data_IF_550527628024
#
_entry.id   IF_550527628024
#
_cell.length_a   1.000
_cell.length_b   1.000
_cell.length_c   1.000
_cell.angle_alpha   90.00
_cell.angle_beta   90.00
_cell.angle_gamma   90.00
#
_symmetry.space_group_name_H-M   'P 1'
#
loop_
_entity.id
_entity.type
_entity.pdbx_description
1 polymer ?
#
# COMPACT_ATOMS: atom_id res chain seq x y z
N UNK A 1 2.11 7.92 -0.69
CA UNK A 1 1.88 7.57 -1.72
C UNK A 1 2.07 6.59 -2.58
N UNK A 2 3.08 6.46 -2.37
CA UNK A 2 3.71 4.86 -2.98
C UNK A 2 3.13 3.75 -2.76
N UNK A 3 2.35 3.55 -1.84
CA UNK A 3 1.64 2.57 -1.04
C UNK A 3 0.06 2.82 -1.87
N UNK A 4 -0.32 3.64 -1.85
CA UNK A 4 -1.37 4.00 -2.13
C UNK A 4 -1.53 3.66 -4.15
N UNK A 5 -0.80 4.10 -4.66
CA UNK A 5 -0.30 3.79 -5.75
C UNK A 5 -0.11 2.04 -6.15
N UNK A 6 0.56 1.46 -6.10
CA UNK A 6 1.64 0.78 -6.04
C UNK A 6 1.16 -0.95 -5.17
N UNK A 7 1.31 -0.23 -4.22
CA UNK A 7 1.17 -1.70 -3.19
C UNK A 7 1.85 -3.12 -3.01
N UNK A 8 2.01 -3.61 -2.72
CA UNK A 8 2.52 -4.94 -3.19
C UNK A 8 3.83 -5.47 -2.36
N UNK A 9 4.13 -4.14 -1.15
CA UNK A 9 5.62 -4.04 -1.43
C UNK A 9 6.78 -3.60 -2.39
N UNK A 10 5.91 -2.56 -2.69
CA UNK A 10 6.83 -1.86 -4.03
C UNK A 10 6.79 -0.70 -3.40
N UNK A 11 6.28 0.15 -2.04
CA UNK A 11 6.74 1.24 -1.46
C UNK A 11 7.83 0.87 -0.49
N UNK A 12 7.93 -0.08 0.53
CA UNK A 12 8.70 -0.59 1.21
C UNK A 12 10.57 -0.45 0.51
N UNK A 13 10.36 -1.26 -1.28
CA UNK A 13 11.91 -1.81 -2.01
C UNK A 13 11.75 0.14 -2.04
N UNK A 14 11.16 1.04 -2.97
CA UNK A 14 11.29 2.38 -3.56
C UNK A 14 11.78 2.69 -2.05
N UNK A 15 10.61 3.13 -0.86
CA UNK A 15 11.46 4.24 -0.10
C UNK A 15 12.64 3.51 0.47
N UNK A 16 12.53 2.68 0.84
CA UNK A 16 14.36 2.00 1.63
C UNK A 16 15.36 2.28 0.51
N UNK A 17 15.14 2.44 -0.68
CA UNK A 17 16.05 2.55 -1.53
C UNK A 17 16.81 4.20 -1.96
N UNK A 18 15.60 5.09 -1.52
CA UNK A 18 15.79 6.49 -1.10
C UNK A 18 16.05 6.77 -0.34
N UNK A 19 15.92 6.23 1.23
CA UNK A 19 16.74 6.55 2.20
C UNK A 19 18.08 5.97 2.48
N UNK A 20 18.32 5.45 1.60
CA UNK A 20 19.55 4.35 1.23
C UNK A 20 20.46 5.66 0.23
N UNK A 21 20.01 6.35 -0.56
CA UNK A 21 20.35 6.85 -1.35
C UNK A 21 20.70 8.36 -0.87
N UNK A 22 19.65 8.60 0.10
CA UNK A 22 19.67 9.65 1.24
C UNK A 22 20.89 10.05 2.19
N UNK A 23 22.04 8.72 2.46
CA UNK A 23 22.51 8.81 3.32
C UNK A 23 22.49 7.34 4.44
N UNK A 24 21.31 7.07 4.12
CA UNK A 24 20.75 5.76 5.49
C UNK A 24 21.19 5.08 5.50
N UNK A 25 21.56 4.12 6.61
CA UNK A 25 22.28 2.67 6.11
C UNK A 25 21.35 1.94 5.48
N UNK A 26 21.77 0.46 4.97
CA UNK A 26 20.33 -0.21 4.24
C UNK A 26 19.78 -0.95 5.45
N UNK A 27 20.17 -1.26 6.69
CA UNK A 27 19.10 -1.85 7.91
C UNK A 27 18.55 -0.53 7.85
N UNK A 28 18.95 0.64 8.56
CA UNK A 28 18.00 1.86 8.56
C UNK A 28 16.77 1.93 8.20
N UNK A 29 17.46 2.26 6.61
CA UNK A 29 16.04 2.20 5.31
C UNK A 29 15.01 0.94 5.56
N UNK A 30 15.54 0.31 5.36
CA UNK A 30 14.80 -0.87 5.40
C UNK A 30 13.76 -1.06 6.34
N UNK A 31 14.24 -0.70 7.63
CA UNK A 31 13.28 -0.75 9.03
C UNK A 31 12.30 0.24 8.70
N UNK A 32 12.52 1.43 8.60
CA UNK A 32 11.90 2.77 8.65
C UNK A 32 10.49 2.41 7.56
N UNK A 33 10.99 2.20 6.18
CA UNK A 33 10.11 2.09 5.32
C UNK A 33 9.19 1.50 5.66
N UNK A 34 9.44 0.37 6.43
CA UNK A 34 8.91 -1.23 6.50
C UNK A 34 7.44 -0.79 7.95
N UNK A 35 8.15 0.39 8.80
CA UNK A 35 7.03 1.02 10.07
C UNK A 35 6.86 1.76 9.29
N UNK A 36 7.07 2.91 8.62
CA UNK A 36 6.44 3.77 8.21
C UNK A 36 4.54 3.25 6.76
N UNK A 37 5.39 2.41 6.26
CA UNK A 37 4.61 1.27 4.99
C UNK A 37 2.93 0.92 6.21
N UNK A 38 3.25 1.03 7.55
CA UNK A 38 2.01 0.25 7.87
C UNK A 38 0.21 0.99 8.22
N UNK A 39 0.91 2.15 8.18
CA UNK A 39 -0.19 3.38 8.16
C UNK A 39 -1.29 3.18 6.99
N UNK A 40 -0.76 3.44 5.62
CA UNK A 40 -1.45 3.07 4.12
C UNK A 40 -2.07 1.70 3.62
N UNK A 41 -1.24 0.37 4.21
CA UNK A 41 -1.52 -1.09 3.86
C UNK A 41 -2.41 -0.99 3.30
N UNK A 42 -3.60 -1.05 4.37
CA UNK A 42 -5.48 -1.31 3.94
C UNK A 42 -5.89 -0.28 2.43
N UNK A 43 -5.88 0.49 1.97
CA UNK A 43 -5.92 1.62 1.25
C UNK A 43 -5.28 1.23 -0.01
N UNK A 44 -3.75 0.38 0.09
CA UNK A 44 -2.93 0.50 -0.61
C UNK A 44 -3.13 -0.24 -2.16
N UNK A 45 -2.51 0.08 -3.49
CA UNK A 45 -2.99 -0.29 -4.71
C UNK A 45 -4.10 0.11 -4.83
N UNK A 46 -4.31 1.48 -4.50
CA UNK A 46 -5.48 1.93 -5.54
C UNK A 46 -7.03 1.20 -4.57
N UNK A 47 -6.83 0.82 -3.15
CA UNK A 47 -7.65 0.42 -2.30
C UNK A 47 -7.94 -1.40 -2.59
N UNK A 48 -7.16 -1.81 -3.21
CA UNK A 48 -7.56 -3.05 -3.46
C UNK A 48 -7.46 -4.08 -2.57
N UNK A 49 -7.36 -4.35 -1.44
CA UNK A 49 -7.46 -4.95 -0.21
C UNK A 49 -8.72 -5.01 0.29
N UNK A 50 -9.50 -3.56 0.59
CA UNK A 50 -10.84 -3.49 0.69
C UNK A 50 -11.80 -3.75 -0.17
N UNK A 51 -11.52 -3.05 -1.68
CA UNK A 51 -12.54 -3.62 -2.38
C UNK A 51 -12.68 -5.05 -2.88
N UNK A 52 -11.69 -5.96 -2.50
CA UNK A 52 -11.30 -7.64 -2.49
C UNK A 52 -12.35 -8.26 -1.33
N UNK A 53 -11.71 -7.98 -0.12
CA UNK A 53 -12.45 -8.12 1.11
C UNK A 53 -14.20 -7.90 1.17
N UNK A 54 -14.67 -6.45 0.19
CA UNK A 54 -16.04 -6.41 0.03
C UNK A 54 -16.56 -7.50 -1.12
N UNK A 55 -15.93 -7.59 -1.97
CA UNK A 55 -16.23 -8.29 -2.80
C UNK A 55 -16.40 -9.97 -2.33
N UNK A 56 -15.72 -10.53 -1.81
CA UNK A 56 -15.74 -11.76 -1.13
C UNK A 56 -16.76 -12.10 -0.78
N UNK A 57 -16.82 -10.77 0.55
CA UNK A 57 -17.74 -11.18 1.75
C UNK A 57 -19.45 -10.82 0.69
N UNK A 58 -19.17 -10.40 -0.03
CA UNK A 58 -21.37 -9.82 -0.61
C UNK A 58 -20.91 -8.36 0.37
N UNK A 59 -20.01 -7.56 0.79
CA UNK A 59 -20.99 -6.34 1.40
C UNK A 59 -20.15 -5.52 0.72
N UNK A 60 -20.89 -4.44 1.07
CA UNK A 60 -21.03 -3.00 0.38
C UNK A 60 -19.55 -2.10 0.64
N UNK A 61 -18.96 -2.02 -0.70
CA UNK A 61 -17.60 -1.41 -0.68
C UNK A 61 -17.52 -0.41 -0.29
N UNK A 62 -18.18 0.61 0.11
CA UNK A 62 -18.13 2.02 0.61
C UNK A 62 -18.76 2.14 2.17
N UNK A 63 -19.34 0.95 2.93
CA UNK A 63 -19.63 0.89 4.18
C UNK A 63 -18.27 0.06 5.17
N UNK A 64 -17.76 -1.37 3.84
CA UNK A 64 -16.47 -1.61 4.55
C UNK A 64 -15.44 -0.42 4.54
N UNK A 65 -14.88 0.39 3.26
CA UNK A 65 -14.22 1.73 3.88
C UNK A 65 -14.72 2.68 4.87
N UNK A 66 -15.77 2.85 4.91
CA UNK A 66 -16.03 3.57 5.91
C UNK A 66 -15.49 3.44 7.50
N UNK A 67 -15.73 1.98 7.40
CA UNK A 67 -15.72 1.50 9.16
C UNK A 67 -13.77 1.42 9.20
N UNK A 68 -13.09 0.51 8.39
CA UNK A 68 -11.90 0.80 8.38
C UNK A 68 -11.09 2.06 8.49
N UNK A 69 -11.89 3.32 7.37
CA UNK A 69 -11.65 4.50 7.70
C UNK A 69 -11.43 5.08 8.78
N UNK A 70 -12.47 4.99 9.58
CA UNK A 70 -12.91 5.32 11.28
C UNK A 70 -11.67 4.36 12.37
N UNK A 71 -11.00 3.46 12.02
CA UNK A 71 -10.19 2.72 13.08
C UNK A 71 -8.99 2.93 12.43
N UNK A 72 -8.32 3.02 11.29
CA UNK A 72 -6.88 3.49 10.49
C UNK A 72 -6.14 4.52 10.92
N UNK A 73 -7.09 6.02 10.76
CA UNK A 73 -6.37 7.15 11.14
C UNK A 73 -6.03 6.95 12.61
N UNK A 74 -6.06 6.60 13.71
CA UNK A 74 -5.89 6.53 14.99
C UNK A 74 -4.10 5.74 14.71
N UNK A 75 -4.05 4.45 14.24
CA UNK A 75 -2.84 4.13 14.02
C UNK A 75 -2.52 4.95 13.35
N UNK A 76 -2.61 5.71 11.90
CA UNK A 76 -1.70 7.07 11.62
C UNK A 76 -1.50 8.21 12.14
N UNK A 77 -1.82 8.28 12.85
CA UNK A 77 -1.36 9.57 14.08
C UNK A 77 -0.31 8.60 14.79
N UNK A 78 -0.18 7.79 15.35
CA UNK A 78 0.95 7.17 15.81
C UNK A 78 2.25 7.09 14.89
N UNK A 79 2.07 6.39 14.63
CA UNK A 79 3.18 5.69 13.00
C UNK A 79 4.17 6.96 12.95
N UNK A 80 3.82 8.21 12.65
CA UNK A 80 5.40 8.98 12.59
C UNK A 80 5.96 9.43 13.90
N UNK A 81 5.25 9.02 14.88
CA UNK A 81 5.91 9.28 16.10
C UNK A 81 6.59 7.73 16.00
N UNK A 82 6.25 6.92 16.44
CA UNK A 82 6.85 5.88 16.60
C UNK A 82 8.13 5.55 14.84
N UNK A 83 8.18 5.80 13.85
CA UNK A 83 9.08 6.21 12.99
C UNK A 83 10.05 7.02 14.08
N UNK A 84 10.19 8.32 14.34
CA UNK A 84 10.89 8.84 15.14
C UNK A 84 11.54 8.28 16.32
N UNK A 85 10.77 8.03 16.77
CA UNK A 85 11.22 7.20 18.02
C UNK A 85 11.85 6.30 18.03
N UNK A 86 12.23 5.54 16.85
CA UNK A 86 12.57 4.05 16.59
C UNK A 86 13.72 4.69 15.80
N UNK A 87 13.69 5.48 15.18
CA UNK A 87 15.37 6.46 15.08
C UNK A 87 16.30 7.15 15.76
N UNK A 88 15.55 8.16 16.79
CA UNK A 88 16.17 8.65 17.11
C UNK A 88 15.63 8.77 18.53
N UNK A 89 14.96 7.98 19.50
CA UNK A 89 14.43 7.83 20.37
C UNK A 89 13.74 9.17 21.36
N UNK A 90 12.78 8.93 22.45
CA UNK A 90 11.98 9.56 22.24
C UNK A 90 12.41 10.87 22.84
N UNK A 91 13.60 11.05 23.14
CA UNK A 91 13.71 12.65 23.78
C UNK A 91 13.86 13.52 22.66
N UNK A 92 14.76 12.72 21.62
CA UNK A 92 15.07 13.90 20.26
C UNK A 92 14.02 13.71 19.41
N UNK A 93 12.66 12.95 19.50
CA UNK A 93 11.40 12.88 18.86
C UNK A 93 10.56 14.05 19.21
N UNK A 94 10.83 14.01 20.41
CA UNK A 94 9.69 15.58 20.88
C UNK A 94 10.40 17.09 20.39
N UNK A 95 11.59 17.16 20.13
CA UNK A 95 12.05 18.22 19.38
C UNK A 95 11.32 18.35 17.73
N UNK A 96 10.68 17.62 17.28
CA UNK A 96 10.26 17.72 16.15
C UNK A 96 8.53 17.31 16.02
N UNK A 97 8.39 17.05 17.15
CA UNK A 97 6.76 16.88 17.37
C UNK A 97 6.09 17.84 17.06
N UNK A 98 5.89 19.20 16.48
CA UNK A 98 5.13 19.60 15.69
C UNK A 98 5.27 19.14 13.65
N UNK A 99 6.06 18.86 13.72
CA UNK A 99 6.00 17.90 12.63
C UNK A 99 5.99 16.27 12.25
N UNK A 100 5.92 15.75 13.50
CA UNK A 100 5.42 14.90 14.08
C UNK A 100 3.48 14.68 13.91
N UNK A 101 3.52 15.44 14.52
CA UNK A 101 1.78 15.57 14.82
C UNK A 101 0.78 16.30 13.49
N UNK A 102 1.87 17.48 13.16
CA UNK A 102 0.70 17.63 11.84
C UNK A 102 0.86 16.73 10.41
N UNK A 103 2.28 16.03 10.35
CA UNK A 103 2.24 14.61 9.03
C UNK A 103 1.06 13.50 9.90
N UNK A 104 0.60 13.06 11.31
CA UNK A 104 0.16 12.41 11.54
C UNK A 104 -1.46 12.99 11.46
N UNK A 105 -1.84 14.67 12.09
CA UNK A 105 -3.19 15.00 11.77
C UNK A 105 -3.70 15.06 9.70
N UNK A 106 -2.63 15.03 9.66
CA UNK A 106 -2.93 15.76 7.88
C UNK A 106 -2.93 14.57 7.11
N UNK A 107 -2.34 13.36 7.65
CA UNK A 107 -2.42 12.03 7.15
C UNK A 107 -3.97 11.58 7.75
N UNK A 108 -4.09 11.26 9.15
CA UNK A 108 -5.37 10.54 9.56
C UNK A 108 -6.64 11.51 9.18
N UNK A 109 -6.79 12.73 9.40
CA UNK A 109 -8.01 13.68 8.86
C UNK A 109 -8.48 13.08 7.22
N UNK A 110 -7.28 13.42 6.51
CA UNK A 110 -7.44 13.19 4.99
C UNK A 110 -7.68 11.77 4.72
N UNK A 111 -6.93 10.42 5.25
CA UNK A 111 -7.79 9.06 5.01
C UNK A 111 -9.14 9.06 5.95
N UNK A 112 -9.37 9.82 6.69
CA UNK A 112 -10.89 9.48 7.68
C UNK A 112 -11.61 10.24 6.14
N UNK A 113 -11.49 11.21 5.66
CA UNK A 113 -12.44 11.78 5.14
C UNK A 113 -12.77 10.93 3.76
N UNK A 114 -11.75 11.16 3.00
CA UNK A 114 -11.69 10.27 1.73
C UNK A 114 -12.19 8.77 1.93
N UNK A 115 -12.21 7.78 3.09
CA UNK A 115 -12.22 6.64 3.01
C UNK A 115 -14.44 6.36 3.66
N UNK A 116 -14.27 7.75 4.09
CA UNK A 116 -15.89 7.54 4.61
C UNK A 116 -16.84 8.44 3.38
N UNK A 117 -15.88 9.09 2.35
CA UNK A 117 -17.27 9.63 1.17
C UNK A 117 -16.73 9.61 -0.14
N UNK A 118 -15.22 9.35 -0.29
CA UNK A 118 -15.32 8.45 -1.90
C UNK A 118 -14.93 7.20 -1.47
N UNK A 119 -14.56 6.14 -0.54
CA UNK A 119 -14.83 4.87 -0.45
C UNK A 119 -13.11 4.83 -1.07
N UNK A 120 -12.78 3.24 -1.18
CA UNK A 120 -11.36 2.82 -1.13
C UNK A 120 -10.30 3.40 -1.69
N UNK A 121 -10.84 4.14 -3.15
CA UNK A 121 -9.58 4.38 -3.92
C UNK A 121 -8.43 4.98 -3.71
N UNK A 122 -9.11 6.01 -2.91
CA UNK A 122 -8.16 7.13 -2.75
C UNK A 122 -7.75 7.95 -1.45
N UNK A 123 -7.78 7.25 -0.62
CA UNK A 123 -7.69 7.77 0.88
C UNK A 123 -6.26 7.85 0.94
N UNK A 124 -5.02 6.80 0.20
CA UNK A 124 -3.75 7.21 0.44
C UNK A 124 -3.03 8.40 -0.03
N UNK A 125 -3.54 8.19 -1.46
CA UNK A 125 -3.46 8.97 -2.24
C UNK A 125 -3.38 10.71 -1.75
N UNK A 126 -4.34 10.98 -1.53
CA UNK A 126 -5.27 12.20 -1.01
C UNK A 126 -4.39 12.75 0.64
N UNK A 127 -4.43 11.36 1.39
CA UNK A 127 -3.53 11.42 2.71
C UNK A 127 -1.82 11.66 2.15
N UNK A 128 -1.37 11.18 1.54
CA UNK A 128 0.12 11.70 1.46
C UNK A 128 0.31 13.28 0.61
N UNK A 129 -0.68 13.68 -0.06
CA UNK A 129 -0.76 14.77 -0.66
C UNK A 129 -1.18 16.43 0.51
N UNK A 130 -1.95 15.77 0.98
CA UNK A 130 -2.39 16.28 2.39
C UNK A 130 -1.58 16.58 3.40
N UNK A 131 -0.33 15.87 3.64
CA UNK A 131 0.60 15.61 4.48
C UNK A 131 1.80 16.16 3.97
N UNK A 132 2.12 16.06 2.69
CA UNK A 132 3.21 17.05 1.73
C UNK A 132 3.05 18.26 2.19
N UNK A 133 1.81 18.53 1.73
CA UNK A 133 1.38 19.96 1.71
C UNK A 133 1.36 20.79 3.46
N UNK A 134 1.06 20.12 4.06
CA UNK A 134 1.01 20.67 5.64
C UNK A 134 2.04 20.39 5.77
N UNK A 135 2.94 19.86 5.91
CA UNK A 135 4.54 19.69 6.22
C UNK A 135 5.15 21.12 5.33
N UNK A 136 5.10 20.96 4.18
CA UNK A 136 5.73 22.20 3.37
C UNK A 136 4.80 23.68 4.00
N UNK A 137 4.12 23.46 3.85
CA UNK A 137 3.29 24.53 4.94
C UNK A 137 3.91 24.94 6.31
N UNK A 138 4.10 24.06 7.09
CA UNK A 138 4.20 23.86 8.64
C UNK A 138 6.16 23.96 8.28
N UNK A 139 6.79 23.85 7.62
CA UNK A 139 8.25 23.66 7.12
C UNK A 139 8.59 25.57 7.03
N UNK A 140 7.82 26.18 6.03
CA UNK A 140 7.77 27.72 5.88
C UNK A 140 7.88 28.48 7.12
N UNK A 141 6.90 28.60 8.66
CA UNK A 141 6.85 28.71 9.37
C UNK A 141 7.52 28.60 10.78
N UNK A 142 8.29 26.87 11.08
CA UNK A 142 9.01 26.46 11.72
C UNK A 142 9.84 25.85 10.79
N UNK A 143 11.03 25.49 12.36
CA UNK A 143 12.34 24.54 11.67
C UNK A 143 12.76 24.31 13.00
N UNK A 144 13.41 23.18 13.07
CA UNK A 144 13.48 22.33 13.76
C UNK A 144 14.84 22.91 14.43
N UNK A 145 15.11 22.83 15.38
CA UNK A 145 16.33 23.56 16.70
C UNK A 145 17.43 22.83 16.09
N UNK A 146 17.95 21.40 16.33
CA UNK A 146 18.74 20.22 15.86
C UNK A 146 18.50 19.25 14.73
N UNK A 147 19.26 19.00 13.97
CA UNK A 147 19.47 17.97 13.06
C UNK A 147 20.16 16.88 13.21
N UNK A 148 19.02 15.37 13.45
CA UNK A 148 19.63 14.57 14.03
C UNK A 148 20.69 13.85 12.92
N UNK A 149 21.47 13.49 13.19
CA UNK A 149 22.23 12.03 12.32
C UNK A 149 22.85 11.33 12.68
N UNK A 150 23.03 10.29 11.61
CA UNK A 150 23.69 9.03 12.60
C UNK A 150 24.94 9.30 12.68
N UNK A 151 25.44 8.27 13.54
CA UNK A 151 27.03 8.07 13.76
C UNK A 151 27.36 7.64 12.17
N UNK A 152 28.42 8.06 11.76
CA UNK A 152 29.22 8.01 10.51
C UNK A 152 28.79 8.55 8.94
N UNK A 153 27.11 9.34 9.27
CA UNK A 153 27.06 10.04 8.41
C UNK A 153 27.94 10.88 7.53
N UNK A 154 27.95 11.09 6.56
CA UNK A 154 28.72 11.92 5.86
C UNK A 154 28.31 13.11 5.91
N UNK A 155 29.25 14.36 5.78
CA UNK A 155 28.51 16.01 6.47
C UNK A 155 27.80 15.93 4.46
N UNK A 156 26.71 15.55 4.58
CA UNK A 156 25.72 15.83 3.66
C UNK A 156 26.28 17.61 3.74
N UNK A 157 26.73 18.29 2.72
CA UNK A 157 26.69 19.58 1.98
C UNK A 157 25.45 20.35 1.49
N UNK A 158 24.05 19.91 1.88
CA UNK A 158 22.92 20.31 1.41
C UNK A 158 22.62 21.59 1.94
N UNK A 159 24.00 22.58 2.54
CA UNK A 159 23.72 24.40 2.56
C UNK A 159 23.60 24.67 0.86
N UNK A 160 21.99 24.93 0.33
CA UNK A 160 21.37 25.59 0.05
C UNK A 160 21.70 26.30 -1.64
N UNK A 161 22.02 24.72 -2.44
CA UNK A 161 22.10 25.69 -3.79
C UNK A 161 20.76 24.97 -4.43
N UNK A 162 19.64 25.61 -4.13
CA UNK A 162 18.24 25.17 -4.48
C UNK A 162 18.54 24.86 -6.29
N UNK A 163 18.37 23.54 -6.64
CA UNK A 163 18.54 22.91 -7.69
C UNK A 163 17.33 24.24 -8.88
N UNK A 164 17.64 24.23 -9.83
CA UNK A 164 16.53 25.08 -10.85
C UNK A 164 15.66 24.68 -11.03
N UNK A 165 14.23 25.06 -10.78
CA UNK A 165 12.86 24.29 -10.67
C UNK A 165 12.86 23.74 -11.85
N UNK A 166 13.53 23.68 -13.37
CA UNK A 166 13.37 23.02 -14.01
C UNK A 166 14.03 21.10 -13.45
N UNK A 167 15.16 21.28 -13.15
CA UNK A 167 15.54 19.98 -12.45
C UNK A 167 14.64 19.27 -11.30
N UNK A 168 14.04 20.06 -11.16
CA UNK A 168 13.28 19.86 -9.81
C UNK A 168 12.15 19.43 -10.27
N UNK A 169 11.33 19.74 -11.18
CA UNK A 169 10.14 19.55 -12.07
C UNK A 169 10.52 18.13 -12.72
N UNK A 170 11.58 18.06 -13.22
CA UNK A 170 11.98 16.89 -14.40
C UNK A 170 12.45 15.41 -13.41
N UNK A 171 12.76 15.58 -12.06
CA UNK A 171 13.25 14.65 -11.10
C UNK A 171 11.79 14.36 -10.48
N UNK A 172 10.86 14.83 -10.54
CA UNK A 172 9.11 14.74 -10.00
C UNK A 172 8.37 14.73 -11.07
N UNK A 173 9.01 14.52 -12.45
CA UNK A 173 8.04 14.11 -13.35
C UNK A 173 7.73 12.78 -13.29
N UNK A 174 7.99 11.94 -13.28
CA UNK A 174 7.17 10.24 -13.05
C UNK A 174 6.70 10.35 -12.15
N UNK A 175 6.55 10.69 -11.01
CA UNK A 175 6.17 10.75 -9.99
C UNK A 175 4.27 11.50 -10.24
N UNK A 176 4.49 12.12 -10.70
CA UNK A 176 3.52 13.46 -11.36
C UNK A 176 2.69 12.52 -11.68
N UNK A 177 3.40 11.85 -13.41
CA UNK A 177 2.73 11.10 -14.31
C UNK A 177 1.86 9.62 -13.96
N UNK A 178 3.06 9.44 -12.37
CA UNK A 178 2.09 8.26 -11.83
C UNK A 178 0.96 8.51 -11.21
N UNK A 179 0.92 9.60 -10.55
CA UNK A 179 -0.29 10.34 -9.80
C UNK A 179 -1.07 10.33 -10.74
N UNK A 180 -1.12 11.17 -11.95
CA UNK A 180 -2.39 11.33 -12.71
C UNK A 180 -2.65 10.15 -13.08
N UNK A 181 -2.10 9.04 -14.04
CA UNK A 181 -2.40 7.65 -14.34
C UNK A 181 -3.29 6.95 -13.35
N UNK A 182 -2.62 7.29 -11.84
CA UNK A 182 -3.28 6.46 -11.00
C UNK A 182 -4.81 7.37 -10.13
N UNK A 183 -4.83 8.11 -10.19
CA UNK A 183 -5.99 9.21 -9.84
C UNK A 183 -7.11 8.98 -10.94
N UNK A 184 -6.87 8.87 -12.29
CA UNK A 184 -7.61 8.23 -13.03
C UNK A 184 -8.44 7.17 -13.23
N UNK A 185 -7.37 6.19 -13.26
CA UNK A 185 -8.03 4.42 -12.77
C UNK A 185 -8.61 4.45 -11.07
N UNK A 186 -8.22 5.29 -10.75
CA UNK A 186 -8.99 5.74 -9.12
C UNK A 186 -10.51 5.62 -9.64
N UNK A 187 -10.71 6.61 -10.49
CA UNK A 187 -12.62 7.27 -10.77
C UNK A 187 -13.14 5.84 -11.35
N UNK A 188 -14.13 5.58 -10.79
CA UNK A 188 -15.45 4.57 -10.96
C UNK A 188 -15.68 4.76 -12.79
N UNK A 189 -15.74 6.23 -12.76
CA UNK A 189 -16.84 6.48 -14.57
C UNK A 189 -15.40 5.84 -15.18
N UNK A 190 -14.26 6.41 -15.03
CA UNK A 190 -13.38 6.08 -15.87
C UNK A 190 -12.97 4.35 -15.87
N UNK A 191 -13.04 4.05 -14.56
CA UNK A 191 -12.83 2.29 -14.71
C UNK A 191 -14.06 1.75 -16.12
N UNK A 192 -15.41 2.07 -15.86
CA UNK A 192 -16.46 1.73 -16.91
C UNK A 192 -16.01 1.86 -17.93
N UNK A 193 -15.43 3.11 -18.51
CA UNK A 193 -15.07 3.53 -19.68
C UNK A 193 -14.02 2.54 -20.27
N UNK A 194 -13.04 1.90 -19.33
CA UNK A 194 -12.04 0.84 -19.83
C UNK A 194 -12.45 -0.36 -19.79
N UNK A 195 -13.93 -0.78 -19.04
CA UNK A 195 -14.48 -2.17 -18.75
C UNK A 195 -15.41 -2.07 -20.12
N UNK A 196 -15.68 -0.78 -20.54
CA UNK A 196 -16.73 -1.25 -22.17
C UNK A 196 -16.00 -1.42 -23.40
N UNK A 197 -14.17 -1.28 -22.66
CA UNK A 197 -13.88 -1.63 -24.29
C UNK A 197 -13.69 -3.18 -24.62
N UNK A 198 -14.20 -3.72 -26.19
CA UNK A 198 -14.39 -4.75 -25.96
C UNK A 198 -12.88 -5.85 -25.67
N UNK A 199 -13.19 -7.03 -25.22
CA UNK A 199 -11.68 -7.73 -25.01
C UNK A 199 -11.39 -7.15 -23.78
N UNK A 200 -11.58 -6.10 -22.71
CA UNK A 200 -11.21 -5.53 -21.53
C UNK A 200 -11.47 -6.70 -20.27
N UNK A 201 -12.21 -6.64 -20.42
CA UNK A 201 -12.99 -7.43 -19.45
C UNK A 201 -13.33 -8.75 -19.25
N UNK A 202 -12.68 -9.80 -19.28
CA UNK A 202 -13.24 -11.26 -19.39
C UNK A 202 -13.20 -11.90 -18.36
N UNK A 203 -14.84 -12.65 -18.38
CA UNK A 203 -14.51 -13.20 -16.94
C UNK A 203 -15.30 -14.67 -17.01
N UNK A 204 -14.55 -15.78 -16.68
CA UNK A 204 -15.21 -16.97 -16.75
C UNK A 204 -15.33 -17.44 -15.20
N UNK A 205 -15.93 -18.91 -15.47
CA UNK A 205 -16.51 -19.70 -14.16
C UNK A 205 -14.81 -20.77 -14.36
N UNK A 206 -14.17 -20.74 -13.17
CA UNK A 206 -13.51 -21.51 -12.61
C UNK A 206 -13.31 -22.44 -13.23
N UNK A 207 -13.11 -23.47 -13.77
CA UNK A 207 -13.02 -24.73 -14.13
C UNK A 207 -12.71 -26.07 -12.92
N UNK A 208 -14.14 -26.90 -12.74
CA UNK A 208 -13.74 -27.51 -11.68
C UNK A 208 -14.31 -27.03 -9.98
N UNK A 209 -14.58 -25.65 -10.48
CA UNK A 209 -15.21 -25.06 -8.92
C UNK A 209 -16.25 -24.15 -9.33
N UNK A 210 -16.77 -23.55 -10.59
CA UNK A 210 -17.73 -22.94 -11.01
C UNK A 210 -18.98 -23.97 -10.60
N UNK A 211 -19.83 -23.50 -10.12
CA UNK A 211 -21.38 -24.04 -9.83
C UNK A 211 -21.26 -25.94 -9.68
N UNK A 212 -19.98 -25.99 -8.88
CA UNK A 212 -19.55 -27.86 -8.83
C UNK A 212 -19.60 -27.63 -7.13
N UNK A 213 -19.55 -26.60 -5.96
CA UNK A 213 -19.51 -26.80 -4.65
C UNK A 213 -21.02 -26.38 -4.37
N UNK A 214 -21.66 -26.82 -3.17
CA UNK A 214 -22.69 -26.43 -2.88
C UNK A 214 -22.74 -25.44 -1.04
N UNK A 215 -23.12 -24.70 -1.08
CA UNK A 215 -23.02 -23.95 -0.08
C UNK A 215 -24.46 -23.82 0.51
N UNK A 216 -23.72 -24.18 1.96
CA UNK A 216 -25.31 -24.82 2.83
C UNK A 216 -25.70 -24.15 3.79
N UNK A 217 -26.34 -24.16 4.94
CA UNK A 217 -26.67 -23.79 6.07
C UNK A 217 -25.29 -23.86 7.37
N UNK A 218 -24.74 -23.02 8.04
CA UNK A 218 -24.86 -21.90 7.92
C UNK A 218 -24.09 -20.64 6.89
N UNK A 219 -23.63 -21.33 6.21
CA UNK A 219 -22.83 -20.21 5.23
C UNK A 219 -23.92 -19.78 4.35
N UNK A 220 -25.28 -20.01 4.01
CA UNK A 220 -26.28 -19.08 3.48
C UNK A 220 -27.49 -19.71 4.03
N UNK A 221 -28.49 -18.49 4.00
CA UNK A 221 -29.67 -19.41 4.57
C UNK A 221 -30.51 -20.47 3.58
N UNK A 222 -30.35 -19.86 2.18
CA UNK A 222 -30.49 -20.92 1.39
C UNK A 222 -29.47 -21.64 0.81
N UNK A 223 -29.55 -22.43 0.33
CA UNK A 223 -28.49 -23.38 -0.13
C UNK A 223 -28.44 -22.68 -2.09
N UNK A 224 -27.17 -22.73 -2.10
CA UNK A 224 -27.04 -21.89 -3.22
C UNK A 224 -25.75 -22.35 -4.33
N UNK A 225 -25.22 -22.59 -5.61
CA UNK A 225 -24.09 -22.79 -5.70
C UNK A 225 -22.79 -22.02 -5.76
N UNK A 226 -21.97 -22.15 -5.24
CA UNK A 226 -20.80 -21.64 -5.25
C UNK A 226 -20.20 -20.69 -7.10
N UNK A 227 -20.42 -19.51 -7.25
CA UNK A 227 -20.48 -18.80 -8.22
C UNK A 227 -18.58 -18.68 -8.17
N UNK A 228 -17.44 -19.62 -8.27
CA UNK A 228 -16.41 -19.12 -8.79
C UNK A 228 -16.46 -18.65 -9.81
N UNK A 229 -15.99 -16.95 -9.84
CA UNK A 229 -15.69 -16.43 -11.48
C UNK A 229 -14.32 -15.57 -11.04
N UNK A 230 -13.51 -16.06 -12.80
CA UNK A 230 -12.55 -15.01 -12.76
C UNK A 230 -12.81 -14.20 -13.84
N UNK A 231 -12.79 -12.41 -13.05
CA UNK A 231 -12.88 -10.95 -13.92
C UNK A 231 -11.67 -11.15 -14.42
N UNK A 232 -10.82 -11.51 -15.47
CA UNK A 232 -9.59 -10.68 -16.45
C UNK A 232 -9.76 -9.35 -17.14
N UNK A 233 -9.92 -8.40 -16.00
CA UNK A 233 -10.09 -6.72 -16.49
C UNK A 233 -8.66 -6.16 -16.28
N UNK A 234 -7.82 -6.60 -17.09
CA UNK A 234 -6.63 -6.12 -17.38
C UNK A 234 -6.38 -4.67 -17.93
N UNK A 235 -7.20 -4.01 -18.58
CA UNK A 235 -7.68 -2.63 -19.11
C UNK A 235 -7.61 -1.46 -17.77
N UNK A 236 -8.78 -2.24 -16.72
CA UNK A 236 -8.69 -1.30 -15.95
C UNK A 236 -8.26 -1.90 -14.46
N UNK A 237 -7.14 -2.69 -14.32
CA UNK A 237 -6.36 -2.71 -13.47
C UNK A 237 -5.50 -2.29 -13.01
N UNK A 238 -5.39 -1.69 -11.83
CA UNK A 238 -4.08 -0.47 -11.13
C UNK A 238 -3.15 -1.22 -12.07
N UNK A 239 -2.24 -2.13 -11.86
CA UNK A 239 -1.25 -2.51 -12.77
C UNK A 239 -1.12 -2.06 -13.46
N UNK A 240 -2.24 -2.08 -14.78
CA UNK A 240 -2.07 -1.18 -15.86
C UNK A 240 -1.42 0.02 -16.02
N UNK A 241 -2.14 0.66 -14.86
CA UNK A 241 -2.06 2.06 -14.60
C UNK A 241 -0.57 2.32 -14.43
N UNK A 242 0.26 1.97 -13.45
CA UNK A 242 1.89 1.94 -13.12
C UNK A 242 2.44 1.59 -14.38
N UNK A 243 1.86 0.51 -15.45
CA UNK A 243 3.01 0.15 -16.44
C UNK A 243 3.18 1.24 -17.35
N UNK A 244 1.45 1.90 -17.55
CA UNK A 244 1.61 3.23 -18.62
C UNK A 244 2.25 3.53 -17.98
N UNK A 245 2.04 4.15 -16.81
CA UNK A 245 2.56 5.32 -16.29
C UNK A 245 4.55 5.36 -16.08
N UNK A 246 4.76 4.48 -15.99
CA UNK A 246 6.07 4.01 -16.33
C UNK A 246 6.90 4.16 -17.76
N UNK A 247 5.92 3.53 -18.51
CA UNK A 247 6.18 3.40 -20.08
C UNK A 247 6.77 5.47 -20.65
N UNK A 248 5.04 5.72 -20.05
CA UNK A 248 5.36 7.37 -20.29
C UNK A 248 6.64 8.06 -19.72
N UNK A 249 7.07 7.78 -18.72
CA UNK A 249 7.95 8.33 -17.44
C UNK A 249 9.44 7.99 -18.22
N UNK A 250 9.59 7.27 -19.00
CA UNK A 250 11.37 6.63 -19.66
C UNK A 250 11.65 7.83 -20.35
N UNK A 251 10.67 8.15 -21.34
CA UNK A 251 11.77 9.46 -22.03
C UNK A 251 11.80 10.76 -20.66
N UNK A 252 11.34 10.79 -19.56
CA UNK A 252 11.75 11.77 -19.28
C UNK A 252 12.58 12.03 -18.61
N UNK A 253 13.53 10.43 -18.06
CA UNK A 253 14.74 10.41 -17.70
C UNK A 253 16.12 10.27 -18.16
N UNK A 254 17.06 11.27 -18.20
CA UNK A 254 17.83 11.48 -18.73
C UNK A 254 18.92 10.25 -18.73
N UNK A 255 19.63 9.72 -20.32
CA UNK A 255 20.59 8.78 -20.55
C UNK A 255 19.66 7.38 -20.29
N UNK A 256 18.30 7.68 -19.82
CA UNK A 256 17.38 6.28 -20.02
C UNK A 256 16.54 5.87 -21.10
N UNK A 257 17.14 5.13 -21.42
CA UNK A 257 16.17 4.27 -23.05
C UNK A 257 15.50 3.13 -22.84
N UNK A 258 14.54 3.13 -23.50
CA UNK A 258 13.06 1.72 -23.47
C UNK A 258 13.90 0.33 -23.13
N UNK A 259 15.07 0.10 -23.98
CA UNK A 259 16.02 -1.10 -23.53
C UNK A 259 16.63 -0.98 -21.95
N UNK A 260 16.97 -0.01 -21.80
CA UNK A 260 17.31 -0.02 -20.19
C UNK A 260 16.07 -0.16 -19.21
N UNK A 261 14.88 -0.33 -19.65
CA UNK A 261 13.61 -0.03 -19.23
C UNK A 261 13.23 -1.31 -18.81
N UNK A 262 13.32 -1.93 -20.04
CA UNK A 262 13.22 -3.82 -19.97
C UNK A 262 14.06 -4.25 -19.45
N UNK A 263 15.27 -4.19 -19.56
CA UNK A 263 15.84 -4.84 -18.63
C UNK A 263 15.80 -4.45 -17.23
N UNK A 264 15.47 -3.44 -16.66
CA UNK A 264 15.14 -2.94 -15.45
C UNK A 264 14.21 -3.94 -14.84
N UNK A 265 13.12 -3.99 -15.57
CA UNK A 265 11.40 -4.65 -15.52
C UNK A 265 11.86 -6.35 -15.36
N UNK A 266 12.72 -6.97 -16.20
CA UNK A 266 13.21 -8.29 -16.01
C UNK A 266 13.90 -8.64 -14.49
N UNK A 267 15.15 -7.90 -14.51
CA UNK A 267 15.85 -7.52 -13.23
C UNK A 267 14.76 -7.93 -11.77
N UNK A 268 14.04 -6.51 -12.04
CA UNK A 268 13.20 -6.30 -10.88
C UNK A 268 12.12 -7.56 -10.78
N UNK A 269 11.60 -8.00 -11.57
CA UNK A 269 10.82 -9.24 -11.79
C UNK A 269 11.59 -10.65 -11.16
N UNK A 270 12.69 -10.93 -12.19
CA UNK A 270 13.51 -11.93 -11.02
C UNK A 270 13.51 -11.60 -9.66
N UNK A 271 13.97 -10.44 -9.27
CA UNK A 271 14.69 -10.40 -8.44
C UNK A 271 13.34 -10.73 -7.16
N UNK A 272 11.92 -10.33 -7.37
CA UNK A 272 11.11 -10.59 -6.89
C UNK A 272 10.04 -11.51 -7.02
N UNK A 273 10.61 -12.63 -7.88
CA UNK A 273 10.05 -13.83 -8.26
C UNK A 273 9.58 -14.77 -6.60
N UNK A 274 10.92 -14.77 -6.41
CA UNK A 274 10.69 -15.45 -4.28
C UNK A 274 9.69 -14.70 -3.52
N UNK A 275 9.29 -13.19 -2.97
CA UNK A 275 8.66 -13.06 -2.49
C UNK A 275 7.44 -13.10 -3.52
N UNK A 276 7.17 -12.74 -4.70
CA UNK A 276 6.01 -13.46 -5.33
C UNK A 276 5.57 -14.57 -5.32
N UNK A 277 5.93 -15.51 -5.20
CA UNK A 277 5.89 -17.01 -4.63
C UNK A 277 5.71 -17.54 -3.55
N UNK A 278 6.04 -16.60 -2.74
CA UNK A 278 5.74 -16.70 -0.83
C UNK A 278 4.51 -16.37 -0.69
N UNK A 279 4.22 -15.17 -1.56
CA UNK A 279 2.74 -14.41 -1.08
C UNK A 279 1.44 -15.71 -1.69
N UNK A 280 2.13 -16.75 -2.55
CA UNK A 280 1.23 -17.65 -3.35
C UNK A 280 1.35 -18.80 -2.05
N UNK A 281 1.79 -18.91 -0.95
CA UNK A 281 1.16 -20.01 0.19
C UNK A 281 -0.06 -19.63 1.07
N UNK A 282 -1.07 -19.62 0.74
CA UNK A 282 -2.42 -20.02 1.16
C UNK A 282 -2.65 -20.82 2.79
N UNK A 283 -1.67 -22.02 2.40
CA UNK A 283 -1.90 -23.29 3.03
C UNK A 283 -1.77 -23.09 4.88
N UNK A 284 -2.02 -21.57 5.69
CA UNK A 284 -1.21 -22.05 6.87
C UNK A 284 -2.54 -21.14 7.66
N UNK A 285 -3.86 -21.15 7.27
CA UNK A 285 -4.82 -20.28 7.99
C UNK A 285 -5.85 -20.85 8.47
N UNK A 286 -6.24 -20.61 9.76
CA UNK A 286 -7.35 -19.62 10.57
C UNK A 286 -7.23 -18.99 11.14
N UNK A 287 -6.01 -18.15 11.35
CA UNK A 287 -6.24 -16.84 12.30
C UNK A 287 -6.16 -16.17 11.81
N UNK A 288 -7.04 -15.00 11.66
CA UNK A 288 -7.22 -13.44 11.96
C UNK A 288 -6.18 -13.07 10.64
N UNK A 289 -6.83 -11.80 10.22
CA UNK A 289 -6.00 -10.63 9.08
C UNK A 289 -4.61 -10.68 9.57
N UNK A 290 -4.34 -10.73 10.94
CA UNK A 290 -3.10 -10.10 11.14
C UNK A 290 -2.45 -11.59 10.45
N UNK A 291 -2.03 -12.43 11.03
CA UNK A 291 -1.54 -14.04 10.70
C UNK A 291 -1.76 -14.21 9.06
N UNK A 292 -2.72 -13.80 8.62
CA UNK A 292 -3.12 -13.68 6.95
C UNK A 292 -2.10 -12.84 6.19
N UNK A 293 -1.93 -11.73 6.80
CA UNK A 293 -0.86 -10.79 6.14
C UNK A 293 0.55 -10.89 6.84
N UNK A 294 0.87 -11.46 7.75
CA UNK A 294 2.24 -12.27 7.92
C UNK A 294 2.46 -13.00 7.61
N UNK A 295 2.02 -14.27 7.03
CA UNK A 295 1.98 -15.41 6.54
C UNK A 295 2.32 -15.27 4.86
N UNK A 296 0.79 -14.06 4.09
CA UNK A 296 1.18 -14.18 2.55
C UNK A 296 2.10 -12.57 2.53
N UNK A 297 2.07 -11.48 3.27
CA UNK A 297 2.63 -10.80 2.92
C UNK A 297 1.92 -9.45 1.99
N UNK A 298 0.36 -9.84 1.99
CA UNK A 298 -0.63 -9.15 1.08
C UNK A 298 -1.60 -8.82 2.05
N UNK A 299 -1.98 -7.95 2.72
CA UNK A 299 -3.45 -7.38 3.16
C UNK A 299 -4.41 -8.45 1.85
N UNK A 300 -4.34 -8.33 0.81
CA UNK A 300 -5.34 -8.15 -0.62
C UNK A 300 -5.46 -9.83 -0.34
N UNK A 301 -4.52 -10.43 0.01
CA UNK A 301 -4.53 -11.91 0.06
C UNK A 301 -5.36 -12.83 1.14
N UNK A 302 -4.70 -11.83 2.32
CA UNK A 302 -5.75 -11.64 3.94
C UNK A 302 -7.44 -11.56 3.71
N UNK A 303 -7.27 -10.71 2.82
CA UNK A 303 -8.86 -10.37 2.55
C UNK A 303 -9.59 -11.24 1.96
N UNK A 304 -8.90 -11.06 0.88
CA UNK A 304 -9.65 -13.01 0.10
C UNK A 304 -9.76 -14.03 0.46
N UNK A 305 -8.82 -14.22 1.29
CA UNK A 305 -9.03 -15.59 1.87
C UNK A 305 -10.10 -16.07 3.51
N UNK A 306 -9.77 -14.64 4.30
CA UNK A 306 -10.69 -14.76 5.38
C UNK A 306 -12.40 -13.53 5.51
N UNK A 307 -12.27 -13.27 4.24
CA UNK A 307 -13.42 -11.97 4.38
C UNK A 307 -14.94 -12.71 4.44
N UNK A 308 -15.05 -13.82 3.64
CA UNK A 308 -16.21 -14.70 3.53
C UNK A 308 -16.09 -14.93 5.06
N UNK A 309 -15.27 -15.72 5.65
CA UNK A 309 -15.03 -16.40 6.85
C UNK A 309 -15.29 -15.82 8.06
N UNK A 310 -15.17 -14.31 7.40
CA UNK A 310 -15.29 -13.37 8.81
C UNK A 310 -16.93 -12.62 8.57
N UNK A 311 -17.29 -13.02 7.65
CA UNK A 311 -18.83 -12.36 7.40
C UNK A 311 -19.38 -13.42 8.16
N UNK A 312 -19.26 -14.48 7.43
CA UNK A 312 -20.31 -15.84 8.18
C UNK A 312 -20.63 -15.89 9.53
N UNK A 313 -18.70 -15.66 10.20
CA UNK A 313 -18.78 -16.35 11.71
C UNK A 313 -19.57 -15.00 12.55
N UNK A 314 -19.07 -13.79 11.74
CA UNK A 314 -19.87 -12.41 12.38
C UNK A 314 -21.18 -12.57 12.58
N UNK A 315 -22.14 -12.89 11.53
CA UNK A 315 -23.55 -13.63 11.51
C UNK A 315 -23.69 -14.31 12.49
N UNK A 316 -23.07 -15.33 12.72
CA UNK A 316 -23.29 -16.84 13.23
C UNK A 316 -23.35 -16.11 14.84
N UNK A 317 -22.58 -15.27 15.53
CA UNK A 317 -22.37 -14.68 16.46
C UNK A 317 -22.90 -13.23 16.81
N UNK A 318 -23.77 -12.83 16.05
CA UNK A 318 -24.77 -11.91 16.51
C UNK A 318 -23.90 -10.49 15.93
N UNK A 319 -22.59 -10.28 15.42
CA UNK A 319 -21.70 -9.19 15.03
C UNK A 319 -22.39 -8.56 13.81
N UNK A 320 -21.95 -7.19 13.63
CA UNK A 320 -21.74 -6.56 11.89
C UNK A 320 -20.88 -7.42 11.61
N UNK A 321 -20.72 -7.86 10.22
CA UNK A 321 -20.71 -8.36 9.05
C UNK A 321 -19.72 -7.85 8.66
N UNK A 322 -19.91 -6.45 8.52
CA UNK A 322 -19.17 -5.35 7.79
C UNK A 322 -17.74 -5.19 9.12
N UNK A 323 -18.10 -4.76 10.13
CA UNK A 323 -17.35 -4.56 11.22
C UNK A 323 -16.17 -5.16 11.23
N UNK A 324 -16.64 -6.86 10.99
CA UNK A 324 -15.48 -8.04 11.40
C UNK A 324 -14.37 -8.27 10.45
N UNK A 325 -15.13 -7.95 8.74
CA UNK A 325 -14.53 -7.57 7.18
C UNK A 325 -13.68 -6.43 7.32
N UNK A 326 -14.32 -5.45 7.67
CA UNK A 326 -13.48 -4.50 7.88
C UNK A 326 -12.02 -4.46 8.91
N UNK A 327 -12.23 -5.06 10.22
CA UNK A 327 -11.30 -5.35 11.04
C UNK A 327 -10.34 -6.34 10.60
N UNK A 328 -10.60 -7.44 10.03
CA UNK A 328 -9.82 -8.28 9.29
C UNK A 328 -8.92 -7.59 8.51
N UNK A 329 -9.03 -6.68 7.54
CA UNK A 329 -8.20 -5.39 6.60
C UNK A 329 -7.42 -4.90 7.76
N UNK A 330 -7.83 -4.08 8.58
CA UNK A 330 -6.91 -3.05 9.25
C UNK A 330 -6.49 -3.93 10.20
N UNK A 331 -6.54 -5.19 10.81
CA UNK A 331 -5.94 -5.98 12.06
C UNK A 331 -4.94 -6.43 10.68
N UNK A 332 -4.74 -6.77 9.80
CA UNK A 332 -3.53 -7.22 8.71
C UNK A 332 -2.45 -5.80 8.76
N UNK A 333 -3.00 -4.64 8.85
CA UNK A 333 -1.80 -3.73 8.81
C UNK A 333 -0.40 -3.72 9.20
N UNK A 334 -0.70 -4.09 10.67
CA UNK A 334 0.43 -4.24 11.71
C UNK A 334 1.43 -5.59 11.19
N UNK A 335 0.98 -6.04 10.59
CA UNK A 335 1.31 -7.48 10.30
C UNK A 335 2.60 -7.46 9.39
N UNK A 336 2.06 -6.20 8.07
CA UNK A 336 3.14 -6.08 7.10
C UNK A 336 4.39 -5.84 7.54
N UNK A 337 4.66 -5.06 8.48
CA UNK A 337 5.92 -4.95 8.60
C UNK A 337 6.85 -5.55 8.70
N UNK A 338 6.38 -6.87 9.76
CA UNK A 338 6.91 -7.86 9.80
C UNK A 338 7.31 -9.56 9.39
N UNK A 339 6.80 -9.13 8.10
CA UNK A 339 5.80 -10.11 7.11
C UNK A 339 7.08 -10.87 6.03
N UNK A 340 7.64 -12.23 6.01
CA UNK A 340 8.54 -12.04 5.46
C UNK A 340 8.75 -11.83 3.89
N UNK A 341 7.68 -11.90 3.25
CA UNK A 341 7.35 -11.20 2.00
C UNK A 341 8.13 -9.96 2.27
N UNK A 342 7.43 -8.67 2.83
CA UNK A 342 8.20 -7.12 3.01
C UNK A 342 9.40 -6.99 3.36
N UNK A 343 9.64 -7.92 4.49
CA UNK A 343 11.35 -8.16 4.75
C UNK A 343 12.44 -8.86 3.36
N UNK A 344 12.00 -9.24 2.85
CA UNK A 344 12.66 -10.21 1.49
C UNK A 344 12.64 -9.22 0.15
N UNK A 345 11.40 -8.19 0.59
CA UNK A 345 11.63 -6.95 -0.87
C UNK A 345 12.16 -6.03 -0.25
N UNK A 346 12.46 -5.80 0.63
CA UNK A 346 13.51 -4.70 1.47
C UNK A 346 14.77 -5.25 1.64
N UNK A 347 15.16 -6.08 1.89
CA UNK A 347 16.63 -6.58 1.92
C UNK A 347 16.94 -6.74 0.30
N UNK A 348 15.73 -7.30 -0.96
CA UNK A 348 16.44 -7.21 -1.80
C UNK A 348 16.54 -5.55 -2.66
N UNK A 349 15.73 -4.91 -1.93
CA UNK A 349 15.82 -3.66 -2.55
C UNK A 349 17.23 -2.74 -1.83
N UNK A 350 18.03 -3.19 -0.46
CA UNK A 350 19.27 -2.70 -0.11
C UNK A 350 20.70 -3.48 -0.15
N UNK A 351 20.32 -4.55 -1.35
CA UNK A 351 21.34 -5.55 -1.46
C UNK A 351 21.91 -6.00 -0.29
N UNK A 352 20.78 -6.71 0.72
CA UNK A 352 20.97 -7.78 1.83
C UNK A 352 20.07 -8.53 1.63
N UNK A 353 20.24 -9.11 0.57
CA UNK A 353 19.40 -10.92 0.48
C UNK A 353 20.28 -11.68 1.29
N UNK A 354 19.54 -12.66 2.06
CA UNK A 354 20.16 -13.54 3.54
C UNK A 354 20.19 -12.92 4.65
N UNK A 355 19.79 -11.94 4.67
CA UNK A 355 19.91 -10.97 6.16
C UNK A 355 18.73 -10.79 7.18
N UNK A 356 17.82 -11.27 6.09
CA UNK A 356 16.23 -11.11 6.43
C UNK A 356 16.08 -11.33 8.08
N UNK A 357 16.94 -11.90 8.91
CA UNK A 357 16.77 -12.43 10.37
C UNK A 357 17.41 -11.12 11.39
N UNK A 358 18.26 -10.29 10.71
CA UNK A 358 19.33 -9.04 11.61
C UNK A 358 18.09 -8.14 11.89
#
# INVERSE_FOLDING_TARGET
>A
FIEGTAGFGTPVAIAAAMLVGLGFTPLWGAGIALIANTAPVAFGAIGVPLIVAASVSGLDQMTVSAIAGRQLPILALIVPLWVCVTMCGFRRSMEVLPAIVVGGVCFAGAQYLLANYHGPTLPDIGSAIATIVGLVLLLKVWKPSRTFRFEGEPESNLSGSGYPASVVLRAWGPYIVLAVFVFFWGLPQFKNILNAVPGANLSFGWPGLHGEVMKTAPIVAQDSLYGATFAFNWLSAGGTAILLSGLVSVPMMPNYGFGKAVACFMRTLRQLTFPILTSLFPFFSPLLGWLGVFLTGSDTSSCALFGGMQKDTAAAVGMSPELAVASNASGGVTAKMISPQSLSVATAATNMVGQEGN
#
